data_IF_692266565222
#
_entry.id   IF_692266565222
#
_cell.length_a   1.000
_cell.length_b   1.000
_cell.length_c   1.000
_cell.angle_alpha   90.00
_cell.angle_beta   90.00
_cell.angle_gamma   90.00
#
_symmetry.space_group_name_H-M   'P 1'
#
loop_
_entity.id
_entity.type
_entity.pdbx_description
1 polymer ?
#
# COMPACT_ATOMS: atom_id res chain seq x y z
N UNK A 1 -12.92 -3.07 0.79
CA UNK A 1 -11.29 -3.20 0.56
C UNK A 1 -10.95 -3.73 -0.91
N UNK A 2 -10.10 -3.22 -1.69
CA UNK A 2 -9.60 -3.93 -2.89
C UNK A 2 -9.24 -5.70 -2.49
N UNK A 3 -9.39 -6.44 -3.28
CA UNK A 3 -9.37 -8.31 -2.91
C UNK A 3 -7.95 -8.07 -3.50
N UNK A 4 -7.06 -7.20 -4.59
CA UNK A 4 -6.03 -7.62 -5.12
C UNK A 4 -5.58 -6.26 -5.91
N UNK A 5 -4.53 -5.77 -5.82
CA UNK A 5 -3.82 -5.07 -6.87
C UNK A 5 -3.24 -5.55 -7.93
N UNK A 6 -3.88 -5.35 -9.15
CA UNK A 6 -3.22 -5.83 -9.96
C UNK A 6 -3.40 -7.41 -10.12
N UNK A 7 -2.12 -8.55 -10.47
CA UNK A 7 -2.64 -10.16 -10.10
C UNK A 7 -2.26 -10.26 -8.77
N UNK A 8 -1.76 -9.32 -7.88
CA UNK A 8 -1.55 -9.85 -6.42
C UNK A 8 -2.82 -9.99 -5.16
N UNK A 9 -3.03 -10.75 -4.56
CA UNK A 9 -4.14 -10.49 -3.63
C UNK A 9 -3.35 -10.00 -2.27
N UNK A 10 -4.52 -9.44 -1.96
CA UNK A 10 -4.38 -8.57 -0.62
C UNK A 10 -4.44 -9.63 0.47
N UNK A 11 -3.54 -9.91 1.75
CA UNK A 11 -3.53 -11.09 2.88
C UNK A 11 -3.96 -10.17 3.39
N UNK A 12 -3.62 -8.92 3.78
CA UNK A 12 -4.16 -8.53 5.14
C UNK A 12 -4.48 -7.01 4.94
N UNK A 13 -5.38 -6.11 5.98
CA UNK A 13 -5.69 -4.79 6.01
C UNK A 13 -5.45 -4.15 7.14
N UNK A 14 -5.13 -3.23 7.58
CA UNK A 14 -5.00 -2.26 8.73
C UNK A 14 -5.06 -1.23 8.31
N UNK A 15 -6.09 -0.81 8.82
CA UNK A 15 -6.77 0.81 9.04
C UNK A 15 -6.26 1.15 10.27
N UNK A 16 -5.69 2.38 10.13
CA UNK A 16 -5.07 3.01 11.65
C UNK A 16 -5.65 4.18 11.71
N UNK A 17 -7.26 4.05 11.52
CA UNK A 17 -8.26 4.88 12.35
C UNK A 17 -8.49 4.30 13.85
N UNK A 18 -8.33 2.66 13.56
CA UNK A 18 -8.34 1.62 14.85
C UNK A 18 -7.15 1.75 15.25
N UNK A 19 -7.26 2.85 16.57
CA UNK A 19 -5.83 2.33 17.69
C UNK A 19 -5.85 1.51 18.69
N UNK A 20 -6.76 0.52 18.47
CA UNK A 20 -7.49 -0.41 19.56
C UNK A 20 -6.59 -2.08 18.76
N UNK A 21 -6.59 -1.83 17.66
CA UNK A 21 -6.05 -2.85 16.39
C UNK A 21 -4.50 -2.68 16.42
N UNK A 22 -3.88 -1.43 16.66
CA UNK A 22 -2.59 -0.76 16.27
C UNK A 22 -1.66 -0.80 17.13
N UNK A 23 -1.99 -0.08 18.09
CA UNK A 23 -1.39 0.39 19.77
C UNK A 23 -0.96 2.10 19.49
N UNK A 24 -1.53 2.72 18.32
CA UNK A 24 -0.76 3.30 17.99
C UNK A 24 -2.03 5.04 17.78
N UNK A 25 -1.57 5.67 17.71
CA UNK A 25 -2.27 6.67 17.88
C UNK A 25 -3.06 6.92 16.53
N UNK A 26 -4.19 7.69 16.61
CA UNK A 26 -5.14 7.27 15.34
C UNK A 26 -4.85 8.20 14.27
N UNK A 27 -4.63 7.29 12.88
CA UNK A 27 -3.72 8.28 12.01
C UNK A 27 -4.96 7.73 10.24
N UNK A 28 -5.33 8.80 9.48
CA UNK A 28 -5.91 8.50 7.94
C UNK A 28 -4.50 7.83 6.98
N UNK A 29 -4.70 6.50 7.44
CA UNK A 29 -3.35 5.70 6.71
C UNK A 29 -4.25 4.43 6.84
N UNK A 30 -4.23 3.56 5.41
CA UNK A 30 -4.78 2.45 5.19
C UNK A 30 -3.41 1.50 4.72
N UNK A 31 -2.69 -0.08 5.35
CA UNK A 31 -2.23 -0.80 4.97
C UNK A 31 -2.35 -1.70 4.78
N UNK A 32 -2.14 -2.32 3.31
CA UNK A 32 -2.28 -3.57 2.75
C UNK A 32 -1.18 -4.34 2.32
N UNK A 33 -1.34 -5.45 3.00
CA UNK A 33 -0.28 -6.00 2.65
C UNK A 33 -0.25 -7.54 1.56
N UNK A 34 0.28 -7.67 0.61
CA UNK A 34 -0.17 -8.59 -0.50
C UNK A 34 0.58 -10.07 0.11
N UNK A 35 0.07 -11.37 -0.92
CA UNK A 35 0.90 -13.17 -0.43
C UNK A 35 2.10 -13.00 -0.09
N UNK A 36 2.80 -12.41 -1.47
CA UNK A 36 4.39 -11.89 -1.50
C UNK A 36 5.14 -11.40 -0.90
N UNK A 37 4.10 -10.47 0.41
CA UNK A 37 5.11 -10.17 1.59
C UNK A 37 5.29 -8.35 1.09
N UNK A 38 4.88 -8.04 -0.10
CA UNK A 38 4.68 -6.16 -1.09
C UNK A 38 3.85 -5.74 0.39
N UNK A 39 3.97 -4.43 0.09
CA UNK A 39 3.36 -3.62 1.05
C UNK A 39 2.28 -2.16 0.58
N UNK A 40 1.97 -2.08 0.74
CA UNK A 40 1.28 -0.59 -0.07
C UNK A 40 0.92 -0.03 1.06
N UNK A 41 0.90 1.01 1.60
CA UNK A 41 0.08 2.16 2.61
C UNK A 41 -0.14 3.52 1.90
N UNK A 42 -1.64 3.69 1.99
CA UNK A 42 -1.83 4.54 0.66
C UNK A 42 -2.19 6.04 2.49
N UNK A 43 -2.19 7.26 2.40
CA UNK A 43 -2.61 8.45 2.87
C UNK A 43 -3.66 9.67 2.35
N UNK A 44 -3.48 10.67 2.90
CA UNK A 44 -3.82 12.08 2.59
C UNK A 44 -2.44 12.66 2.70
N UNK A 45 -2.11 13.66 1.58
CA UNK A 45 -1.36 14.54 2.24
C UNK A 45 -1.98 15.58 2.91
N UNK A 46 -1.53 16.15 4.03
CA UNK A 46 -2.21 16.84 4.91
C UNK A 46 -1.96 18.58 4.65
N UNK A 47 -0.86 18.79 3.15
CA UNK A 47 -0.76 20.16 2.86
C UNK A 47 -1.40 20.02 1.27
N UNK A 48 -1.89 19.24 0.58
CA UNK A 48 -2.36 19.36 -0.75
C UNK A 48 -3.11 18.50 -0.79
N UNK A 49 -3.97 18.74 -1.85
CA UNK A 49 -5.10 17.66 -2.43
C UNK A 49 -4.72 16.61 -3.42
N UNK A 50 -3.54 15.88 -2.45
CA UNK A 50 -3.10 14.43 -3.17
C UNK A 50 -3.21 13.33 -2.12
N UNK A 51 -3.44 12.35 -2.93
CA UNK A 51 -2.86 10.94 -2.24
C UNK A 51 -1.62 10.23 -1.83
N UNK A 52 -0.79 9.90 -1.59
CA UNK A 52 0.38 9.46 -0.50
C UNK A 52 0.53 8.42 -0.55
N UNK A 53 0.91 7.33 -1.86
CA UNK A 53 1.17 5.94 -2.08
C UNK A 53 2.41 6.06 -1.73
N UNK A 54 2.89 4.49 -0.70
CA UNK A 54 4.15 4.21 -0.37
C UNK A 54 4.23 2.49 -0.63
N UNK A 55 5.53 2.17 -1.12
CA UNK A 55 5.36 1.04 -1.90
C UNK A 55 6.71 0.22 -1.23
N UNK A 56 6.56 -1.18 -1.06
CA UNK A 56 7.64 -1.63 0.04
C UNK A 56 7.12 -3.39 -0.78
N UNK A 57 8.96 -3.28 -1.61
CA UNK A 57 8.55 -4.45 -2.64
C UNK A 57 9.78 -5.37 -2.28
N UNK A 58 9.75 -6.95 -2.74
CA UNK A 58 10.68 -7.33 -2.51
C UNK A 58 11.70 -8.27 -3.22
N UNK A 59 12.53 -7.90 -4.04
CA UNK A 59 13.46 -8.70 -5.03
C UNK A 59 14.51 -8.99 -4.38
N UNK A 60 15.14 -10.18 -5.81
CA UNK A 60 16.46 -10.67 -5.27
C UNK A 60 17.82 -10.21 -5.17
N UNK A 61 17.08 -8.64 -5.72
CA UNK A 61 18.02 -7.59 -5.86
C UNK A 61 17.47 -6.28 -6.39
N UNK A 62 18.48 -5.28 -6.32
CA UNK A 62 17.06 -3.57 -6.39
C UNK A 62 16.49 -3.56 -7.86
N UNK A 63 16.98 -3.97 -9.05
CA UNK A 63 16.25 -3.95 -9.98
C UNK A 63 14.72 -4.57 -10.40
N UNK A 64 14.97 -6.29 -10.01
CA UNK A 64 13.63 -7.06 -9.61
C UNK A 64 12.51 -6.17 -8.34
N UNK A 65 13.02 -5.41 -7.32
CA UNK A 65 12.23 -4.85 -6.07
C UNK A 65 11.73 -3.40 -7.32
N UNK A 66 12.10 -2.77 -7.80
CA UNK A 66 12.29 -1.58 -8.37
C UNK A 66 10.83 -2.47 -9.41
N UNK A 67 11.69 -3.18 -10.63
CA UNK A 67 10.52 -3.42 -11.21
C UNK A 67 8.88 -3.84 -10.75
N UNK A 68 8.69 -5.12 -9.57
CA UNK A 68 7.57 -5.16 -8.90
C UNK A 68 6.51 -3.93 -8.48
N UNK A 69 7.87 -2.93 -7.86
CA UNK A 69 7.07 -1.70 -7.52
C UNK A 69 6.60 -0.78 -8.83
N UNK A 70 6.83 -0.93 -9.43
CA UNK A 70 6.72 0.22 -10.85
C UNK A 70 5.70 -0.73 -11.59
N UNK A 71 5.17 -2.38 -11.55
CA UNK A 71 3.90 -2.55 -11.67
C UNK A 71 2.72 -2.18 -10.56
N UNK A 72 3.28 -2.71 -9.87
CA UNK A 72 2.48 -2.02 -8.28
C UNK A 72 1.67 -0.87 -8.76
N UNK A 73 2.93 -0.08 -8.81
CA UNK A 73 2.45 1.64 -9.28
C UNK A 73 1.55 1.56 -10.08
N UNK A 74 1.41 0.98 -11.13
CA UNK A 74 0.96 1.18 -12.28
C UNK A 74 -0.75 0.16 -12.30
N UNK A 75 -0.56 -0.57 -11.43
CA UNK A 75 -2.30 -1.25 -10.77
C UNK A 75 -2.92 -0.74 -9.79
N UNK A 76 -1.99 0.51 -9.42
CA UNK A 76 -2.79 1.10 -8.12
C UNK A 76 -3.29 2.77 -8.38
N UNK A 77 -2.07 2.64 -9.59
CA UNK A 77 -2.95 4.38 -10.25
C UNK A 77 -4.45 4.28 -10.81
N UNK A 78 -5.03 3.56 -11.24
CA UNK A 78 -6.75 3.58 -11.58
C UNK A 78 -7.20 3.64 -10.41
N UNK A 79 -6.85 3.04 -9.37
CA UNK A 79 -7.81 3.50 -8.05
C UNK A 79 -8.21 4.81 -7.29
N UNK A 80 -7.09 5.43 -7.93
CA UNK A 80 -6.85 6.93 -7.34
C UNK A 80 -7.03 7.74 -8.36
N UNK A 81 -7.27 8.03 -9.50
CA UNK A 81 -7.79 8.64 -10.49
C UNK A 81 -8.84 9.00 -10.73
#
# INVERSE_FOLDING_TARGET
PPAAFGSKAVASVTDYAKPETTGLPKANVLSFVLEDGAKVMVRPSGTEPKIKAYYTTLGKDLDAAQAEKDELSAAIKPIFS
#
